data_IF_205433687799
#
_entry.id   IF_205433687799
#
_cell.length_a   1.000
_cell.length_b   1.000
_cell.length_c   1.000
_cell.angle_alpha   90.00
_cell.angle_beta   90.00
_cell.angle_gamma   90.00
#
_symmetry.space_group_name_H-M   'P 1'
#
loop_
_entity.id
_entity.type
_entity.pdbx_description
1 polymer ?
#
# COMPACT_ATOMS: atom_id res chain seq x y z
N UNK A 1 -15.97 34.41 20.11
CA UNK A 1 -15.35 35.07 19.24
C UNK A 1 -16.69 35.98 18.57
N UNK A 2 -16.86 37.24 18.93
CA UNK A 2 -17.82 38.23 18.45
C UNK A 2 -17.42 38.13 16.69
N UNK A 3 -17.75 37.59 15.96
CA UNK A 3 -18.24 38.04 14.75
C UNK A 3 -18.54 39.48 14.17
N UNK A 4 -18.05 40.06 13.93
CA UNK A 4 -17.85 41.52 13.22
C UNK A 4 -17.96 41.48 11.60
N UNK A 5 -19.46 41.44 11.16
CA UNK A 5 -19.55 41.82 9.96
C UNK A 5 -20.82 40.79 9.28
N UNK A 6 -21.52 41.29 8.15
CA UNK A 6 -22.60 40.17 8.00
C UNK A 6 -22.25 40.07 6.52
N UNK A 7 -22.73 38.98 5.61
CA UNK A 7 -22.96 38.95 3.92
C UNK A 7 -23.71 39.81 3.85
N UNK A 8 -23.70 40.66 2.33
CA UNK A 8 -22.50 40.39 1.59
C UNK A 8 -21.13 41.20 1.74
N UNK A 9 -21.34 42.05 2.48
CA UNK A 9 -20.33 42.74 3.09
C UNK A 9 -18.64 42.25 3.31
N UNK A 10 -19.13 40.99 4.41
CA UNK A 10 -17.78 40.21 4.72
C UNK A 10 -18.17 38.49 4.18
N UNK A 11 -16.95 38.50 3.52
CA UNK A 11 -16.84 37.21 3.04
C UNK A 11 -15.83 36.08 3.42
N UNK A 12 -16.10 35.51 4.49
CA UNK A 12 -14.70 34.70 4.60
C UNK A 12 -13.68 33.53 4.45
N UNK A 13 -14.56 33.51 3.01
CA UNK A 13 -13.64 32.64 2.09
C UNK A 13 -13.22 33.31 0.80
N UNK A 14 -12.87 34.52 1.27
CA UNK A 14 -12.46 35.59 -0.02
C UNK A 14 -11.32 34.90 -0.74
N UNK A 15 -9.73 34.65 0.06
CA UNK A 15 -8.64 35.07 -0.97
C UNK A 15 -8.54 32.99 -1.41
N UNK A 16 -9.77 32.26 -1.62
CA UNK A 16 -10.52 31.26 -2.21
C UNK A 16 -11.06 31.34 -3.49
N UNK A 17 -11.26 32.93 -3.62
CA UNK A 17 -12.03 32.90 -5.03
C UNK A 17 -11.31 32.59 -6.86
N UNK A 18 -9.64 32.91 -6.15
CA UNK A 18 -9.18 33.49 -7.64
C UNK A 18 -7.87 32.49 -7.50
N UNK A 19 -7.37 31.40 -8.39
CA UNK A 19 -6.51 30.47 -8.68
C UNK A 19 -4.87 31.04 -7.92
N UNK A 20 -4.70 32.47 -8.61
CA UNK A 20 -3.35 32.80 -7.58
C UNK A 20 -3.57 33.25 -6.24
N UNK A 21 -4.68 33.49 -5.81
CA UNK A 21 -5.03 33.47 -4.28
C UNK A 21 -4.97 32.34 -3.44
N UNK A 22 -5.38 31.33 -3.83
CA UNK A 22 -5.37 30.07 -3.27
C UNK A 22 -3.92 29.64 -3.48
N UNK A 23 -3.10 30.09 -4.45
CA UNK A 23 -1.33 29.08 -4.55
C UNK A 23 -0.99 30.67 -3.32
N UNK A 24 -1.10 31.55 -3.14
CA UNK A 24 -0.49 32.68 -2.54
C UNK A 24 -0.72 32.10 -0.71
N UNK A 25 -1.45 31.40 -0.98
CA UNK A 25 -2.27 31.29 0.81
C UNK A 25 -1.91 29.61 1.02
N UNK A 26 -1.75 28.62 -0.19
CA UNK A 26 -1.30 27.27 0.23
C UNK A 26 -0.19 27.22 1.00
N UNK A 27 -0.45 26.25 2.31
CA UNK A 27 0.05 25.73 3.62
C UNK A 27 0.81 24.96 2.95
N UNK A 28 0.36 24.46 1.90
CA UNK A 28 1.07 22.70 1.90
C UNK A 28 1.26 22.37 0.18
N UNK A 29 2.34 21.97 -0.54
CA UNK A 29 2.30 22.02 -1.77
C UNK A 29 2.79 19.96 -1.53
N UNK A 30 1.86 19.55 -3.00
CA UNK A 30 2.21 18.34 -3.37
C UNK A 30 3.25 18.18 -3.90
N UNK A 31 4.23 17.14 -3.68
CA UNK A 31 5.24 17.00 -4.69
C UNK A 31 5.21 15.52 -4.93
N UNK A 32 6.39 14.65 -5.27
CA UNK A 32 6.58 12.98 -5.84
C UNK A 32 6.77 12.93 -4.51
N UNK A 33 7.77 13.71 -3.62
CA UNK A 33 8.52 12.96 -2.16
C UNK A 33 7.14 12.61 -1.63
N UNK A 34 6.05 13.49 -1.51
CA UNK A 34 4.92 12.82 -0.96
C UNK A 34 3.74 11.43 -1.22
N UNK A 35 4.47 11.03 -2.43
CA UNK A 35 3.97 9.69 -3.02
C UNK A 35 4.49 8.32 -2.70
N UNK A 36 3.61 7.68 -2.38
CA UNK A 36 3.87 5.87 -2.40
C UNK A 36 3.42 5.59 -3.03
N UNK A 37 3.95 4.33 -4.00
CA UNK A 37 3.04 3.97 -5.45
C UNK A 37 3.24 2.84 -4.81
N UNK A 38 1.31 2.33 -4.44
CA UNK A 38 1.01 0.68 -4.41
C UNK A 38 1.70 -0.07 -6.01
N UNK A 39 1.71 -1.11 -5.38
CA UNK A 39 2.14 -2.16 -6.24
C UNK A 39 1.67 -3.50 -6.09
N UNK A 40 0.08 -3.78 -6.86
CA UNK A 40 0.21 -5.33 -6.96
C UNK A 40 1.07 -6.70 -7.10
N UNK A 41 1.35 -7.66 -6.40
CA UNK A 41 1.82 -8.27 -6.99
C UNK A 41 1.71 -9.53 -6.91
N UNK A 42 1.59 -10.82 -7.95
CA UNK A 42 1.22 -12.28 -8.26
C UNK A 42 2.10 -13.39 -8.74
N UNK A 43 1.65 -14.07 -8.14
CA UNK A 43 2.36 -15.49 -9.02
C UNK A 43 2.40 -15.85 -10.23
N UNK A 44 3.37 -16.19 -10.92
CA UNK A 44 3.38 -16.27 -12.27
C UNK A 44 4.69 -16.20 -13.13
N UNK A 45 5.13 -16.19 -14.54
CA UNK A 45 6.33 -15.73 -14.66
C UNK A 45 5.61 -14.81 -16.11
N UNK A 46 6.37 -14.06 -16.42
CA UNK A 46 5.70 -13.16 -17.29
C UNK A 46 4.16 -12.05 -17.23
N UNK A 47 3.68 -12.35 -16.23
CA UNK A 47 2.34 -12.08 -16.48
C UNK A 47 2.07 -10.21 -16.16
N UNK A 48 1.38 -9.53 -16.14
CA UNK A 48 0.83 -8.42 -15.67
C UNK A 48 -0.95 -8.37 -16.21
N UNK A 49 -0.89 -8.05 -15.70
CA UNK A 49 -2.86 -8.62 -15.37
C UNK A 49 -3.51 -7.37 -14.85
N UNK A 50 -4.33 -6.90 -15.90
CA UNK A 50 -5.12 -5.77 -15.55
C UNK A 50 -6.45 -5.94 -14.05
N UNK A 51 -6.57 -5.20 -13.34
CA UNK A 51 -7.16 -5.28 -12.39
C UNK A 51 -8.62 -4.81 -12.60
N UNK A 52 -9.46 -5.66 -12.64
CA UNK A 52 -11.08 -5.09 -13.18
C UNK A 52 -11.57 -3.94 -12.40
N UNK A 53 -11.99 -4.07 -11.25
CA UNK A 53 -12.26 -2.89 -10.39
C UNK A 53 -11.81 -1.30 -10.61
N UNK A 54 -10.13 -1.51 -10.63
CA UNK A 54 -9.03 -0.45 -10.44
C UNK A 54 -8.50 -0.07 -12.26
N UNK A 55 -9.12 0.94 -12.60
CA UNK A 55 -9.07 1.34 -14.02
C UNK A 55 -7.34 1.79 -13.39
N UNK A 56 -6.49 1.17 -14.77
CA UNK A 56 -5.13 1.56 -15.17
C UNK A 56 -4.00 0.72 -14.23
N UNK A 57 -4.80 -0.09 -12.85
CA UNK A 57 -3.91 -0.64 -12.32
C UNK A 57 -3.66 -2.37 -12.62
N UNK A 58 -2.65 -2.36 -12.38
CA UNK A 58 -2.10 -3.83 -13.26
C UNK A 58 -1.45 -4.90 -11.58
N UNK A 59 -1.81 -6.04 -11.37
CA UNK A 59 -1.10 -7.06 -10.79
C UNK A 59 0.00 -7.45 -11.62
N UNK A 60 1.73 -7.45 -11.09
CA UNK A 60 2.98 -8.01 -11.50
C UNK A 60 3.21 -9.62 -11.33
N UNK A 61 3.83 -9.86 -12.24
CA UNK A 61 4.56 -10.94 -11.94
C UNK A 61 6.25 -10.76 -10.74
N UNK A 62 6.64 -11.75 -9.93
CA UNK A 62 7.96 -10.82 -9.47
C UNK A 62 8.79 -10.42 -10.57
N UNK A 63 9.00 -11.54 -11.66
CA UNK A 63 9.89 -10.96 -12.79
C UNK A 63 9.72 -9.78 -13.78
N UNK A 64 8.31 -9.01 -13.68
CA UNK A 64 8.20 -7.77 -13.91
C UNK A 64 8.39 -6.95 -13.46
N UNK A 65 8.14 -6.72 -11.78
CA UNK A 65 8.37 -6.05 -10.76
C UNK A 65 8.86 -4.46 -11.09
N UNK A 66 10.38 -5.01 -11.63
CA UNK A 66 11.56 -4.18 -12.07
C UNK A 66 11.15 -2.90 -12.58
N UNK A 67 10.23 -3.42 -13.98
CA UNK A 67 9.67 -2.29 -14.92
C UNK A 67 8.87 -1.04 -14.14
N UNK A 68 8.06 -1.47 -12.61
CA UNK A 68 7.18 -0.23 -12.33
C UNK A 68 8.41 0.17 -11.16
N UNK A 69 9.34 -0.59 -10.81
CA UNK A 69 10.11 0.21 -9.51
C UNK A 69 10.95 1.04 -10.25
N UNK A 70 11.28 0.86 -11.75
CA UNK A 70 11.77 1.20 -12.91
C UNK A 70 11.12 3.05 -13.01
N UNK A 71 10.52 2.96 -13.71
CA UNK A 71 8.76 3.78 -13.56
C UNK A 71 8.64 4.68 -11.91
N UNK A 72 8.67 4.39 -11.17
CA UNK A 72 8.74 4.79 -10.11
C UNK A 72 9.71 5.80 -9.80
N UNK A 73 10.90 5.45 -9.90
CA UNK A 73 12.06 5.91 -9.52
C UNK A 73 12.38 7.52 -11.01
N UNK A 74 11.95 6.77 -11.84
CA UNK A 74 12.12 7.87 -12.79
C UNK A 74 11.02 9.13 -12.91
N UNK A 75 10.06 8.27 -11.84
CA UNK A 75 8.99 9.95 -11.52
C UNK A 75 9.29 10.68 -10.31
N UNK A 76 9.90 10.41 -9.34
CA UNK A 76 11.06 10.54 -8.11
C UNK A 76 9.70 10.50 -6.91
N UNK A 77 9.55 9.39 -7.32
CA UNK A 77 8.87 8.45 -6.11
C UNK A 77 9.73 8.01 -4.89
N UNK A 78 10.08 8.28 -3.78
CA UNK A 78 10.77 7.86 -3.22
C UNK A 78 10.35 6.45 -2.53
N UNK A 79 9.26 6.28 -2.43
CA UNK A 79 8.56 4.71 -1.81
C UNK A 79 7.83 3.93 -2.80
N UNK A 80 7.53 2.73 -2.90
CA UNK A 80 6.42 1.88 -3.29
C UNK A 80 5.83 0.85 -1.87
N UNK A 81 4.70 0.45 -1.96
CA UNK A 81 3.65 -0.81 -1.00
C UNK A 81 3.62 -2.02 -1.93
N UNK A 82 4.16 -2.76 -1.22
CA UNK A 82 3.71 -4.43 -2.22
C UNK A 82 2.58 -4.75 -1.33
N UNK A 83 1.46 -5.26 -1.81
CA UNK A 83 0.06 -6.10 -1.88
C UNK A 83 0.21 -7.14 -2.65
N UNK A 84 0.21 -8.61 -2.37
CA UNK A 84 0.12 -9.97 -2.77
C UNK A 84 -1.42 -9.79 -3.01
N UNK A 85 -1.49 -10.72 -4.18
CA UNK A 85 -2.37 -11.47 -4.56
C UNK A 85 -1.94 -12.79 -4.43
N UNK A 86 -2.72 -13.39 -3.43
CA UNK A 86 -2.64 -14.81 -2.89
C UNK A 86 -3.57 -15.74 -3.22
N UNK A 87 -3.11 -16.95 -4.12
CA UNK A 87 -4.02 -18.06 -4.74
C UNK A 87 -5.11 -18.32 -3.29
N UNK A 88 -6.16 -18.60 -3.81
CA UNK A 88 -7.25 -19.32 -3.02
C UNK A 88 -6.69 -20.55 -2.17
N UNK A 89 -5.45 -21.53 -2.86
CA UNK A 89 -4.62 -22.63 -2.45
C UNK A 89 -4.10 -22.32 -1.84
N UNK A 90 -3.58 -21.69 -1.43
CA UNK A 90 -2.75 -20.93 -0.39
C UNK A 90 -3.07 -20.22 1.10
N UNK A 91 -4.59 -20.22 1.18
CA UNK A 91 -5.22 -19.13 1.93
C UNK A 91 -5.82 -20.36 2.86
N UNK A 92 -5.62 -20.34 4.08
CA UNK A 92 -6.47 -21.23 5.13
C UNK A 92 -6.54 -20.58 6.22
N UNK A 93 -7.27 -20.96 7.28
CA UNK A 93 -8.14 -20.13 8.78
C UNK A 93 -7.07 -19.53 9.33
N UNK A 94 -5.51 -20.14 9.45
CA UNK A 94 -4.58 -19.10 10.06
C UNK A 94 -4.02 -18.52 9.40
N UNK A 95 -4.15 -17.88 8.04
CA UNK A 95 -2.71 -16.87 7.45
C UNK A 95 -1.58 -17.88 7.11
N UNK A 96 -1.31 -19.01 7.41
CA UNK A 96 -0.27 -19.50 7.58
C UNK A 96 0.72 -19.11 6.51
N UNK A 97 0.61 -18.58 5.45
CA UNK A 97 1.28 -18.34 4.18
C UNK A 97 1.70 -16.81 4.46
N UNK A 98 1.33 -16.19 5.47
CA UNK A 98 2.17 -14.69 6.15
C UNK A 98 3.28 -14.99 6.47
N UNK A 99 3.72 -16.33 7.16
CA UNK A 99 4.91 -16.46 7.73
C UNK A 99 5.65 -17.39 7.15
N UNK A 100 5.28 -17.72 6.01
CA UNK A 100 6.26 -18.79 4.66
C UNK A 100 7.21 -17.73 4.51
N UNK A 101 8.54 -18.16 4.71
CA UNK A 101 10.10 -17.46 4.21
C UNK A 101 9.78 -17.48 2.71
N UNK A 102 9.06 -17.77 2.67
CA UNK A 102 8.79 -18.10 0.66
C UNK A 102 7.55 -17.48 0.03
N UNK A 103 7.13 -16.91 1.30
CA UNK A 103 5.89 -16.06 0.53
C UNK A 103 6.13 -14.97 -0.71
N UNK A 104 5.00 -14.92 -1.16
CA UNK A 104 4.85 -13.86 -2.78
C UNK A 104 5.58 -12.69 -2.41
N UNK A 105 5.77 -11.80 -1.44
CA UNK A 105 6.37 -10.84 -0.59
C UNK A 105 7.18 -11.33 -0.30
N UNK A 106 7.61 -11.61 0.56
CA UNK A 106 9.57 -12.15 0.68
C UNK A 106 10.12 -12.21 -0.06
N UNK A 107 9.69 -12.91 -1.45
CA UNK A 107 10.43 -13.09 -2.52
C UNK A 107 10.92 -11.86 -3.65
N UNK A 108 9.42 -10.57 -3.49
CA UNK A 108 9.53 -9.71 -3.94
C UNK A 108 10.28 -8.65 -3.19
N UNK A 109 10.81 -8.87 -1.85
CA UNK A 109 11.58 -7.55 -1.13
C UNK A 109 12.94 -8.67 -1.51
N UNK A 110 13.50 -9.77 -1.41
CA UNK A 110 14.81 -10.22 -2.09
C UNK A 110 15.34 -9.75 -3.64
N UNK A 111 13.90 -9.85 -3.97
CA UNK A 111 14.57 -9.01 -5.59
C UNK A 111 14.64 -8.03 -5.65
N UNK A 112 13.62 -6.59 -5.21
CA UNK A 112 14.12 -5.31 -5.16
C UNK A 112 15.13 -5.10 -4.63
N UNK A 113 15.85 -5.83 -3.42
CA UNK A 113 16.78 -5.22 -2.58
C UNK A 113 18.35 -5.92 -2.76
N UNK A 114 17.94 -6.69 -3.75
CA UNK A 114 19.54 -7.10 -4.64
C UNK A 114 19.81 -6.29 -5.98
N UNK A 115 18.70 -5.19 -6.52
CA UNK A 115 19.55 -4.42 -7.20
C UNK A 115 20.07 -3.12 -6.46
N UNK A 116 19.95 -2.80 -5.13
CA UNK A 116 20.37 -1.87 -4.62
C UNK A 116 20.03 -0.43 -4.94
N UNK A 117 18.67 -0.33 -5.34
CA UNK A 117 17.83 0.62 -5.65
C UNK A 117 17.56 2.07 -4.09
N UNK A 118 17.81 3.09 -4.83
CA UNK A 118 17.43 3.78 -3.87
C UNK A 118 16.12 4.28 -3.96
N UNK A 119 15.00 3.19 -3.47
CA UNK A 119 14.06 3.28 -3.10
C UNK A 119 13.29 2.30 -2.04
N UNK A 120 12.70 3.25 -1.26
CA UNK A 120 11.65 2.70 -0.01
C UNK A 120 11.04 1.46 -0.33
N UNK A 121 10.88 0.67 0.73
CA UNK A 121 9.75 -0.09 0.47
C UNK A 121 8.71 -0.26 1.70
N UNK A 122 7.53 -0.36 1.82
CA UNK A 122 6.78 -0.36 2.54
C UNK A 122 5.94 -2.02 2.24
N UNK A 123 6.28 -2.62 3.65
CA UNK A 123 4.97 -3.92 3.32
C UNK A 123 3.88 -4.18 4.20
N UNK A 124 2.77 -4.13 3.70
CA UNK A 124 1.14 -4.35 4.55
C UNK A 124 1.79 -5.72 5.86
N UNK A 125 1.56 -5.27 6.76
CA UNK A 125 1.03 -6.57 8.14
C UNK A 125 -0.28 -6.80 8.42
N UNK A 126 -0.66 -7.32 7.23
CA UNK A 126 -2.63 -7.87 7.58
C UNK A 126 -2.66 -9.41 7.04
N UNK A 127 -3.41 -9.82 7.65
CA UNK A 127 -4.07 -11.36 7.51
C UNK A 127 -4.66 -11.61 6.08
N UNK A 128 -5.32 -11.09 6.05
CA UNK A 128 -6.57 -10.66 4.96
C UNK A 128 -6.10 -11.44 3.90
N UNK A 129 -4.95 -10.99 2.94
CA UNK A 129 -4.39 -11.96 1.91
C UNK A 129 -4.38 -13.32 2.03
N UNK A 130 -4.09 -13.33 3.03
CA UNK A 130 -3.78 -14.93 3.61
C UNK A 130 -4.86 -16.26 4.11
N UNK A 131 -5.99 -15.24 4.68
CA UNK A 131 -6.85 -16.11 5.08
C UNK A 131 -7.62 -16.56 4.64
N UNK A 132 -8.68 -17.54 4.13
CA UNK A 132 -9.52 -18.03 3.48
C UNK A 132 -10.83 -17.75 3.79
N UNK A 133 -11.26 -16.65 5.15
CA UNK A 133 -12.65 -15.97 5.39
C UNK A 133 -12.42 -14.58 4.82
N UNK A 134 -11.37 -14.19 4.62
CA UNK A 134 -10.78 -12.94 4.14
C UNK A 134 -10.84 -11.70 5.51
N UNK A 135 -10.74 -12.10 6.54
CA UNK A 135 -10.81 -11.13 7.59
C UNK A 135 -9.15 -11.01 8.02
N UNK A 136 -8.81 -9.50 8.60
CA UNK A 136 -7.92 -9.54 8.98
C UNK A 136 -7.70 -9.95 10.29
N UNK A 137 -7.29 -10.67 10.64
CA UNK A 137 -7.32 -11.79 12.54
C UNK A 137 -7.22 -12.97 11.70
N UNK A 138 -7.16 -13.59 13.08
CA UNK A 138 -7.47 -15.17 13.22
C UNK A 138 -8.87 -15.19 14.40
N UNK A 139 -10.01 -16.04 13.03
CA UNK A 139 -11.40 -16.12 13.91
C UNK A 139 -11.28 -17.54 14.81
N UNK A 140 -12.09 -17.00 16.03
CA UNK A 140 -12.61 -18.29 16.72
C UNK A 140 -14.15 -17.84 17.16
N UNK A 141 -14.68 -19.04 17.40
CA UNK A 141 -16.23 -18.91 17.15
C UNK A 141 -16.51 -17.74 16.91
N UNK A 142 -16.36 -17.30 15.30
CA UNK A 142 -17.02 -15.79 14.89
C UNK A 142 -16.55 -14.90 15.47
N UNK A 143 -15.20 -14.73 16.33
CA UNK A 143 -15.09 -13.23 16.33
C UNK A 143 -13.29 -13.37 16.37
N UNK A 144 -13.02 -12.44 16.33
CA UNK A 144 -11.59 -12.17 16.01
C UNK A 144 -10.70 -12.29 16.93
N UNK A 145 -9.90 -13.39 17.94
CA UNK A 145 -9.04 -13.83 18.63
C UNK A 145 -7.74 -12.50 18.74
N UNK A 146 -8.19 -11.64 19.20
CA UNK A 146 -6.72 -10.37 19.48
C UNK A 146 -5.56 -11.01 19.69
N UNK A 147 -5.34 -11.38 20.77
CA UNK A 147 -3.64 -11.86 21.17
C UNK A 147 -3.42 -12.93 20.11
N UNK A 148 -4.09 -13.77 19.72
CA UNK A 148 -3.55 -14.61 18.64
C UNK A 148 -3.33 -14.03 17.50
N UNK A 149 -3.83 -13.02 17.19
CA UNK A 149 -3.50 -12.21 15.94
C UNK A 149 -2.42 -11.39 15.54
N UNK A 150 -1.95 -11.27 17.17
CA UNK A 150 -0.74 -10.23 17.29
C UNK A 150 0.51 -11.05 17.18
N UNK A 151 0.55 -12.53 17.65
CA UNK A 151 1.36 -13.37 17.87
C UNK A 151 2.03 -13.24 16.10
N UNK A 152 0.60 -13.74 15.37
CA UNK A 152 1.32 -13.67 14.40
C UNK A 152 1.55 -12.79 13.12
N UNK A 153 1.22 -11.41 13.81
CA UNK A 153 1.79 -9.73 12.97
C UNK A 153 2.62 -9.79 13.42
N UNK A 154 3.28 -9.99 14.97
CA UNK A 154 4.54 -9.96 15.15
C UNK A 154 5.65 -10.58 14.46
N UNK A 155 5.36 -11.73 14.00
CA UNK A 155 6.26 -12.63 13.13
C UNK A 155 6.42 -12.54 11.64
N UNK A 156 5.36 -11.80 11.31
CA UNK A 156 4.86 -11.40 10.00
C UNK A 156 6.32 -10.17 10.07
N UNK A 157 6.18 -8.97 10.95
CA UNK A 157 6.83 -8.02 10.60
C UNK A 157 7.98 -8.56 10.96
N UNK A 158 8.15 -9.32 11.68
CA UNK A 158 10.39 -9.69 11.88
C UNK A 158 10.42 -10.74 10.45
N UNK A 159 9.76 -11.40 9.90
CA UNK A 159 9.75 -12.07 8.41
C UNK A 159 9.87 -10.90 7.17
N UNK A 160 9.28 -9.81 7.63
CA UNK A 160 8.88 -9.34 6.32
C UNK A 160 10.54 -8.02 6.71
N UNK A 161 11.17 -7.88 7.68
CA UNK A 161 12.03 -7.16 7.82
C UNK A 161 13.41 -7.64 7.91
N UNK A 162 14.31 -9.03 7.50
CA UNK A 162 14.78 -9.75 7.39
C UNK A 162 15.27 -9.47 5.92
#
# INVERSE_FOLDING_TARGET
MKIIGKFPKTRLRRVRNEDWMRRLVAENNLSTNDLILPIFIREGKNQIEKIKSMPDVYRYSIDKIDMIIDKALNLGIPMVALFPYTPNKKKNNLGSEALNENNLICRALRKIKKKNRNIGIMCDVALDPYTSHGHDGILKKNKIDNDETLKILVNQSLLQAQ
#
